data_IF_315581603294
#
_entry.id   IF_315581603294
#
_cell.length_a   1.000
_cell.length_b   1.000
_cell.length_c   1.000
_cell.angle_alpha   90.00
_cell.angle_beta   90.00
_cell.angle_gamma   90.00
#
_symmetry.space_group_name_H-M   'P 1'
#
loop_
_entity.id
_entity.type
_entity.pdbx_description
1 polymer ?
#
# COMPACT_ATOMS: atom_id res chain seq x y z
N UNK A 1 7.02 62.03 -30.57
CA UNK A 1 7.77 60.57 -31.16
C UNK A 1 9.05 61.32 -29.69
N UNK A 2 8.90 60.43 -28.70
CA UNK A 2 9.80 60.51 -28.01
C UNK A 2 11.29 59.77 -27.80
N UNK A 3 12.48 60.04 -28.39
CA UNK A 3 13.18 59.51 -28.53
C UNK A 3 14.37 58.84 -27.00
N UNK A 4 14.34 57.47 -27.00
CA UNK A 4 14.38 56.78 -25.67
C UNK A 4 16.31 57.36 -26.45
N UNK A 5 16.82 57.99 -25.37
CA UNK A 5 18.42 58.44 -24.81
C UNK A 5 18.53 57.16 -24.31
N UNK A 6 19.38 56.51 -25.26
CA UNK A 6 21.00 55.27 -24.93
C UNK A 6 21.47 56.12 -23.81
N UNK A 7 21.26 55.64 -22.61
CA UNK A 7 22.36 55.62 -21.50
C UNK A 7 23.56 55.10 -21.52
N UNK A 8 24.78 56.21 -21.63
CA UNK A 8 26.14 55.63 -22.33
C UNK A 8 26.34 54.68 -20.88
N UNK A 9 26.40 53.23 -21.02
CA UNK A 9 26.87 52.43 -19.50
C UNK A 9 27.96 52.41 -19.23
N UNK A 10 28.00 52.60 -18.00
CA UNK A 10 29.33 52.58 -17.35
C UNK A 10 30.23 51.39 -16.57
N UNK A 11 31.35 51.97 -16.62
CA UNK A 11 31.99 50.60 -15.45
C UNK A 11 31.44 50.12 -14.64
N UNK A 12 30.71 50.95 -13.48
CA UNK A 12 30.19 50.69 -12.45
C UNK A 12 28.61 49.85 -12.61
N UNK A 13 28.10 50.20 -14.01
CA UNK A 13 26.95 49.88 -14.51
C UNK A 13 26.97 48.39 -14.54
N UNK A 14 28.18 48.11 -15.31
CA UNK A 14 28.65 46.65 -16.01
C UNK A 14 28.45 45.88 -14.88
N UNK A 15 29.51 46.44 -13.88
CA UNK A 15 29.82 45.62 -12.29
C UNK A 15 28.43 45.77 -11.83
N UNK A 16 27.79 46.25 -11.13
CA UNK A 16 26.14 46.27 -10.54
C UNK A 16 25.18 45.09 -11.54
N UNK A 17 25.02 45.11 -12.88
CA UNK A 17 24.58 44.02 -13.54
C UNK A 17 25.44 42.32 -13.14
N UNK A 18 26.61 42.49 -13.45
CA UNK A 18 27.17 41.09 -13.30
C UNK A 18 27.45 40.52 -12.08
N UNK A 19 27.38 41.57 -11.14
CA UNK A 19 27.00 41.19 -9.54
C UNK A 19 25.48 40.57 -9.03
N UNK A 20 24.58 41.52 -9.76
CA UNK A 20 23.45 41.44 -9.47
C UNK A 20 23.01 39.70 -10.13
N UNK A 21 23.60 39.82 -11.65
CA UNK A 21 23.15 38.37 -12.17
C UNK A 21 24.14 37.34 -11.45
N UNK A 22 25.13 37.28 -10.79
CA UNK A 22 25.89 36.20 -10.47
C UNK A 22 25.20 35.67 -9.06
N UNK A 23 24.68 36.85 -8.95
CA UNK A 23 23.84 36.73 -7.37
C UNK A 23 22.60 36.00 -7.24
N UNK A 24 21.64 36.34 -8.54
CA UNK A 24 20.63 35.51 -8.90
C UNK A 24 20.79 34.16 -9.26
N UNK A 25 21.45 34.05 -10.07
CA UNK A 25 21.81 33.14 -10.12
C UNK A 25 22.49 31.74 -9.03
N UNK A 26 23.25 32.28 -7.86
CA UNK A 26 23.65 31.65 -6.84
C UNK A 26 22.45 31.77 -5.91
N UNK A 27 21.65 32.48 -5.78
CA UNK A 27 20.41 32.13 -5.27
C UNK A 27 19.57 31.31 -5.85
N UNK A 28 19.71 31.05 -6.99
CA UNK A 28 18.39 29.91 -7.40
C UNK A 28 19.11 28.89 -7.24
N UNK A 29 20.43 28.67 -7.87
CA UNK A 29 21.21 27.39 -7.45
C UNK A 29 21.04 26.80 -6.00
N UNK A 30 20.87 27.96 -4.96
CA UNK A 30 20.93 27.43 -3.26
C UNK A 30 19.81 27.09 -3.56
N UNK A 31 18.27 27.36 -4.12
CA UNK A 31 16.74 26.57 -3.81
C UNK A 31 17.14 25.38 -4.56
N UNK A 32 17.65 24.96 -5.77
CA UNK A 32 17.75 23.54 -6.31
C UNK A 32 17.93 22.30 -5.49
N UNK A 33 19.17 22.44 -4.52
CA UNK A 33 18.88 21.06 -2.94
C UNK A 33 17.98 21.17 -2.23
N UNK A 34 17.73 22.57 -1.86
CA UNK A 34 16.14 22.59 -0.96
C UNK A 34 14.87 22.05 -1.23
N UNK A 35 14.63 22.23 -2.80
CA UNK A 35 13.57 21.46 -3.19
C UNK A 35 13.74 20.21 -3.80
N UNK A 36 15.15 19.71 -3.95
CA UNK A 36 15.23 18.16 -4.21
C UNK A 36 15.27 17.67 -2.96
N UNK A 37 15.17 18.10 -1.90
CA UNK A 37 14.90 16.94 -0.55
C UNK A 37 13.75 16.69 -0.23
N UNK A 38 13.20 17.41 -0.75
CA UNK A 38 11.71 16.88 -1.00
C UNK A 38 10.87 15.72 -1.67
N UNK A 39 12.12 15.41 -2.55
CA UNK A 39 11.55 14.06 -3.01
C UNK A 39 11.82 12.95 -2.37
N UNK A 40 11.43 11.59 -2.27
CA UNK A 40 11.37 10.60 -2.12
C UNK A 40 12.51 10.33 -2.05
N UNK A 41 13.17 9.66 -0.87
CA UNK A 41 14.99 8.72 -1.01
C UNK A 41 14.53 7.54 -1.60
N UNK A 42 15.96 7.05 -2.27
CA UNK A 42 16.33 5.56 -2.91
C UNK A 42 15.61 4.73 -1.91
N UNK A 43 15.59 4.52 -0.74
CA UNK A 43 14.86 3.38 0.31
C UNK A 43 13.76 3.76 0.17
N UNK A 44 12.97 4.81 0.15
CA UNK A 44 11.45 5.02 0.20
C UNK A 44 10.49 4.53 -1.47
N UNK A 45 11.72 5.16 -2.32
CA UNK A 45 11.45 4.49 -3.95
C UNK A 45 11.37 2.97 -3.93
N UNK A 46 12.50 2.20 -3.14
CA UNK A 46 12.84 0.95 -3.00
C UNK A 46 11.25 0.02 -2.12
N UNK A 47 11.34 0.69 -1.70
CA UNK A 47 10.01 0.15 -0.30
C UNK A 47 8.60 0.07 -0.80
N UNK A 48 8.55 1.07 -2.48
CA UNK A 48 7.32 0.87 -2.44
C UNK A 48 7.14 0.27 -3.84
N UNK A 49 8.61 -0.59 -4.24
CA UNK A 49 8.68 -1.16 -5.47
C UNK A 49 7.32 -2.87 -5.33
N UNK A 50 7.18 -3.46 -6.14
CA UNK A 50 6.33 -4.54 -6.31
C UNK A 50 7.64 -6.07 -5.69
N UNK A 51 7.00 -7.09 -4.79
CA UNK A 51 7.75 -7.65 -4.07
C UNK A 51 7.03 -9.19 -5.31
N UNK A 52 7.94 -10.00 -5.00
CA UNK A 52 7.60 -11.37 -5.27
C UNK A 52 7.43 -12.42 -4.07
N UNK A 53 6.58 -13.01 -4.09
CA UNK A 53 6.90 -14.00 -3.33
C UNK A 53 6.69 -15.53 -3.56
N UNK A 54 7.60 -16.26 -3.10
CA UNK A 54 7.47 -17.46 -3.48
C UNK A 54 5.95 -18.63 -1.81
N UNK A 55 5.30 -19.00 -2.85
CA UNK A 55 4.59 -19.59 -1.91
C UNK A 55 4.56 -21.36 -2.17
N UNK A 56 5.53 -22.21 -2.39
CA UNK A 56 5.60 -23.40 -2.54
C UNK A 56 5.96 -23.81 -0.74
N UNK A 57 6.70 -23.18 -0.20
CA UNK A 57 7.09 -23.50 1.14
C UNK A 57 5.44 -23.17 1.90
N UNK A 58 4.59 -22.98 1.69
CA UNK A 58 3.54 -22.34 2.37
C UNK A 58 2.05 -24.00 2.38
N UNK A 59 2.25 -24.73 3.91
CA UNK A 59 1.70 -25.48 3.83
C UNK A 59 -0.26 -24.97 4.04
N UNK A 60 -0.92 -26.09 3.38
CA UNK A 60 -2.75 -25.55 3.87
C UNK A 60 -3.20 -25.18 4.83
N UNK A 61 -3.58 -24.63 5.03
CA UNK A 61 -3.82 -23.57 6.61
C UNK A 61 -3.53 -22.80 6.81
N UNK A 62 -2.13 -23.15 6.43
CA UNK A 62 -1.22 -21.53 6.93
C UNK A 62 -0.77 -20.09 6.17
N UNK A 63 -0.71 -19.19 7.18
CA UNK A 63 -0.99 -17.75 7.15
C UNK A 63 0.60 -17.57 7.31
N UNK A 64 0.97 -16.90 5.80
CA UNK A 64 2.67 -16.03 6.36
C UNK A 64 2.12 -14.73 6.13
N UNK A 65 3.03 -13.81 6.75
CA UNK A 65 3.01 -12.21 6.97
C UNK A 65 4.23 -11.83 6.55
N UNK A 66 4.12 -11.50 5.12
CA UNK A 66 4.69 -10.06 4.51
C UNK A 66 4.93 -8.63 4.41
N UNK A 67 5.96 -7.87 4.53
CA UNK A 67 5.69 -6.20 4.18
C UNK A 67 5.62 -6.03 2.93
N UNK A 68 4.98 -4.78 2.49
CA UNK A 68 4.43 -4.43 1.58
C UNK A 68 4.71 -2.72 1.68
N UNK A 69 4.97 -1.58 1.32
CA UNK A 69 4.98 -0.38 2.05
C UNK A 69 4.69 -0.41 2.83
N UNK A 70 5.56 -0.87 3.88
CA UNK A 70 5.10 -0.77 5.03
C UNK A 70 4.41 -1.41 6.06
N UNK A 71 3.24 -2.21 5.16
CA UNK A 71 1.83 -2.47 5.52
C UNK A 71 2.07 -3.89 5.56
N UNK A 72 1.66 -4.89 6.34
CA UNK A 72 1.80 -6.70 6.39
C UNK A 72 0.92 -6.48 5.82
N UNK A 73 1.02 -7.62 4.44
CA UNK A 73 0.26 -8.43 4.05
C UNK A 73 0.10 -10.23 4.23
N UNK A 74 -0.77 -10.21 4.58
CA UNK A 74 -1.37 -11.93 4.87
C UNK A 74 -1.59 -12.62 3.46
N UNK A 75 -0.98 -13.69 3.81
CA UNK A 75 -1.14 -14.79 2.53
C UNK A 75 -1.49 -15.93 3.31
N UNK A 76 -2.81 -15.88 3.00
CA UNK A 76 -3.57 -17.56 3.66
C UNK A 76 -3.89 -18.47 2.73
N UNK A 77 -3.09 -19.84 2.75
CA UNK A 77 -2.85 -20.87 2.10
C UNK A 77 -4.41 -21.61 2.64
N UNK A 78 -5.65 -21.56 2.07
CA UNK A 78 -6.99 -22.02 2.95
C UNK A 78 -6.99 -23.31 2.64
N UNK A 79 -7.48 -24.63 3.40
CA UNK A 79 -7.97 -25.63 3.08
C UNK A 79 -9.27 -25.38 1.94
N UNK A 80 -9.54 -26.76 1.67
CA UNK A 80 -11.04 -26.75 0.36
C UNK A 80 -11.99 -26.57 1.80
N UNK A 81 -11.85 -26.75 2.61
CA UNK A 81 -13.10 -27.15 3.97
C UNK A 81 -13.22 -25.01 4.38
N UNK A 82 -12.17 -24.51 4.29
CA UNK A 82 -12.22 -23.14 4.74
C UNK A 82 -13.39 -22.14 3.34
N UNK A 83 -12.54 -22.52 2.72
CA UNK A 83 -13.45 -22.21 0.95
C UNK A 83 -15.00 -22.54 1.34
N UNK A 84 -14.90 -23.79 1.63
CA UNK A 84 -16.50 -23.96 1.58
C UNK A 84 -17.30 -23.32 1.81
N UNK A 85 -16.68 -23.00 3.63
CA UNK A 85 -17.31 -22.44 4.44
C UNK A 85 -17.40 -20.94 3.90
N UNK A 86 -17.03 -20.47 3.47
CA UNK A 86 -16.74 -18.78 3.16
C UNK A 86 -17.41 -19.17 2.05
N UNK A 87 -17.78 -20.01 0.81
CA UNK A 87 -18.41 -19.55 -0.12
C UNK A 87 -20.18 -20.26 -0.05
N UNK A 88 -20.21 -20.81 1.86
CA UNK A 88 -21.97 -20.77 2.05
C UNK A 88 -22.15 -19.77 3.29
N UNK A 89 -21.48 -18.60 3.18
CA UNK A 89 -22.11 -17.81 4.04
C UNK A 89 -23.01 -16.55 3.23
N UNK A 90 -24.11 -16.26 3.46
CA UNK A 90 -25.05 -15.33 3.15
C UNK A 90 -24.65 -14.35 2.84
N UNK A 91 -23.96 -13.60 2.11
CA UNK A 91 -23.73 -12.18 1.79
C UNK A 91 -24.60 -11.33 2.33
N UNK A 92 -25.55 -11.45 2.23
CA UNK A 92 -26.77 -10.26 2.08
C UNK A 92 -26.95 -10.25 3.92
N UNK A 93 -26.20 -10.74 4.75
CA UNK A 93 -26.21 -10.86 6.28
C UNK A 93 -24.73 -10.02 6.66
N UNK A 94 -23.68 -10.11 6.01
CA UNK A 94 -22.27 -9.47 6.21
C UNK A 94 -22.28 -7.79 6.53
N UNK A 95 -22.10 -6.82 7.71
CA UNK A 95 -21.97 -5.81 7.34
C UNK A 95 -21.26 -4.79 6.06
N UNK A 96 -20.00 -5.83 5.56
CA UNK A 96 -19.72 -5.23 4.45
C UNK A 96 -20.20 -6.45 3.67
N UNK A 97 -21.05 -6.47 2.48
CA UNK A 97 -21.36 -7.24 1.46
C UNK A 97 -20.39 -7.81 0.53
N UNK A 98 -19.63 -8.81 0.34
CA UNK A 98 -19.20 -9.04 -0.66
C UNK A 98 -18.66 -10.61 -0.45
N UNK A 99 -18.98 -11.59 -1.98
CA UNK A 99 -18.91 -12.52 -2.02
C UNK A 99 -17.29 -13.23 -1.44
N UNK A 100 -17.24 -14.18 -1.90
CA UNK A 100 -15.91 -15.13 -1.37
C UNK A 100 -14.92 -14.78 -2.46
N UNK A 101 -15.74 -14.87 -4.16
CA UNK A 101 -15.22 -15.02 -5.30
C UNK A 101 -14.61 -13.66 -5.93
N UNK A 102 -14.90 -12.61 -4.88
CA UNK A 102 -14.75 -11.60 -5.46
C UNK A 102 -13.50 -10.98 -4.36
N UNK A 103 -12.95 -11.77 -3.52
CA UNK A 103 -11.86 -11.47 -2.65
C UNK A 103 -10.45 -12.65 -3.06
N UNK A 104 -10.66 -12.98 -3.87
CA UNK A 104 -9.61 -14.19 -4.92
C UNK A 104 -9.06 -13.81 -6.04
N UNK A 105 -8.40 -14.47 -6.37
CA UNK A 105 -8.29 -14.21 -8.24
C UNK A 105 -8.96 -15.62 -8.32
N UNK A 106 -9.62 -15.37 -9.68
CA UNK A 106 -9.64 -16.64 -10.27
C UNK A 106 -8.66 -17.65 -10.89
N UNK A 107 -8.72 -18.67 -10.20
CA UNK A 107 -8.00 -20.25 -10.63
C UNK A 107 -7.27 -20.64 -9.47
N UNK A 108 -7.12 -19.38 -7.86
CA UNK A 108 -6.16 -19.68 -7.09
C UNK A 108 -7.18 -19.22 -5.60
N UNK A 109 -8.50 -19.84 -6.00
CA UNK A 109 -9.38 -19.94 -4.86
C UNK A 109 -8.84 -20.33 -3.21
N UNK A 110 -7.56 -21.12 -3.08
CA UNK A 110 -6.89 -21.51 -2.17
C UNK A 110 -5.97 -20.18 -1.80
N UNK A 111 -5.48 -19.56 -2.59
CA UNK A 111 -4.90 -18.05 -2.11
C UNK A 111 -5.63 -17.02 -1.34
N UNK A 112 -5.67 -16.58 -0.30
CA UNK A 112 -6.09 -15.25 0.36
C UNK A 112 -5.05 -14.27 0.50
N UNK A 113 -5.20 -13.33 -0.46
CA UNK A 113 -4.28 -12.01 -0.18
C UNK A 113 -4.67 -11.13 0.60
N UNK A 114 -4.70 -10.23 1.75
CA UNK A 114 -5.29 -9.03 2.38
C UNK A 114 -4.33 -8.61 2.96
N UNK A 115 -4.88 -6.86 3.32
CA UNK A 115 -3.60 -6.16 4.11
C UNK A 115 -4.27 -6.41 5.50
N UNK A 116 -3.18 -6.88 5.98
CA UNK A 116 -3.34 -7.19 7.83
C UNK A 116 -3.49 -5.74 8.75
N UNK A 117 -4.58 -5.44 7.97
CA UNK A 117 -4.55 -3.99 8.83
C UNK A 117 -6.22 -4.08 9.02
N UNK A 118 -6.61 -3.69 10.91
CA UNK A 118 -8.16 -3.79 10.84
C UNK A 118 -8.68 -2.47 10.45
N UNK A 119 -9.66 -2.36 9.52
CA UNK A 119 -10.37 -1.35 8.98
C UNK A 119 -10.96 -0.49 10.05
N UNK A 120 -11.08 -0.73 11.64
CA UNK A 120 -11.26 -0.22 12.49
C UNK A 120 -10.39 1.15 12.68
N UNK A 121 -9.45 0.52 13.48
CA UNK A 121 -8.58 1.85 14.04
C UNK A 121 -6.82 1.38 13.33
N UNK A 122 -6.34 0.42 12.81
CA UNK A 122 -5.65 0.43 11.92
C UNK A 122 -4.59 -0.46 13.02
N UNK A 123 -4.93 -1.46 13.82
CA UNK A 123 -4.99 -2.40 14.47
C UNK A 123 -4.60 -4.09 13.46
N UNK A 124 -3.05 -4.66 14.07
CA UNK A 124 -2.73 -5.81 13.26
C UNK A 124 -3.38 -7.02 13.68
N UNK A 125 -4.52 -7.44 13.31
CA UNK A 125 -5.47 -8.55 13.53
C UNK A 125 -4.47 -10.01 13.94
N UNK A 126 -4.64 -10.74 14.55
CA UNK A 126 -4.47 -11.73 14.84
C UNK A 126 -5.22 -13.38 13.92
N UNK A 127 -4.13 -14.22 13.05
CA UNK A 127 -4.44 -14.92 12.96
C UNK A 127 -5.53 -16.33 13.33
N UNK A 128 -6.22 -16.93 12.88
CA UNK A 128 -6.53 -18.32 13.18
C UNK A 128 -7.21 -17.74 14.75
N UNK A 129 -8.11 -16.96 15.16
CA UNK A 129 -8.26 -16.50 15.87
C UNK A 129 -9.60 -16.03 16.04
N UNK A 130 -10.89 -15.99 17.42
CA UNK A 130 -12.07 -15.45 17.14
C UNK A 130 -12.52 -16.73 16.36
N UNK A 131 -14.05 -16.34 16.59
CA UNK A 131 -15.00 -17.74 16.01
C UNK A 131 -15.53 -17.72 14.88
N UNK A 132 -14.70 -17.19 13.59
CA UNK A 132 -14.72 -17.61 12.44
C UNK A 132 -13.44 -17.96 11.96
N UNK A 133 -12.43 -18.99 12.29
CA UNK A 133 -11.25 -19.47 11.92
C UNK A 133 -10.57 -17.98 10.73
N UNK A 134 -10.76 -16.94 10.92
CA UNK A 134 -10.10 -16.15 10.35
C UNK A 134 -9.06 -15.12 10.97
N UNK A 135 -9.30 -14.02 10.91
CA UNK A 135 -8.85 -12.95 12.09
C UNK A 135 -9.39 -12.49 13.11
N UNK A 136 -8.70 -11.91 14.37
CA UNK A 136 -9.13 -11.57 15.37
C UNK A 136 -8.44 -10.25 15.99
N UNK A 137 -9.01 -9.12 15.77
CA UNK A 137 -8.48 -8.08 16.31
C UNK A 137 -8.31 -7.65 17.61
N UNK A 138 -7.20 -7.84 18.19
CA UNK A 138 -7.76 -7.13 20.06
C UNK A 138 -8.03 -6.41 20.67
N UNK A 139 -7.83 -5.14 19.69
CA UNK A 139 -7.75 -3.81 20.10
C UNK A 139 -9.20 -3.49 20.79
N UNK A 140 -10.10 -3.96 19.75
CA UNK A 140 -11.75 -4.06 20.13
C UNK A 140 -12.51 -4.53 19.54
N UNK A 141 -12.04 -6.32 19.42
CA UNK A 141 -13.28 -7.23 19.32
C UNK A 141 -13.47 -7.68 17.62
N UNK A 142 -13.16 -7.04 16.83
CA UNK A 142 -13.86 -7.31 15.30
C UNK A 142 -13.25 -8.66 15.02
N UNK A 143 -13.64 -9.30 13.99
CA UNK A 143 -13.81 -10.82 13.71
C UNK A 143 -13.88 -10.62 12.29
N UNK A 144 -12.92 -11.63 11.64
CA UNK A 144 -13.01 -11.56 10.32
C UNK A 144 -13.06 -12.74 10.20
N UNK A 145 -13.71 -13.55 8.82
CA UNK A 145 -13.68 -14.90 8.68
C UNK A 145 -12.41 -15.43 7.65
N UNK A 146 -12.29 -16.19 7.07
CA UNK A 146 -11.27 -17.13 6.18
C UNK A 146 -11.18 -16.28 4.76
N UNK A 147 -12.00 -14.93 4.04
CA UNK A 147 -11.76 -14.31 3.48
C UNK A 147 -11.65 -13.21 3.74
N UNK A 148 -11.25 -13.03 4.86
CA UNK A 148 -11.40 -11.42 5.82
C UNK A 148 -11.94 -10.41 5.49
N UNK A 149 -13.82 -11.09 5.60
CA UNK A 149 -14.89 -10.52 5.53
C UNK A 149 -15.02 -9.89 6.85
N UNK A 150 -15.41 -9.31 7.31
CA UNK A 150 -16.19 -8.42 8.66
C UNK A 150 -17.26 -9.24 9.33
N UNK A 151 -17.37 -9.69 10.04
CA UNK A 151 -18.32 -10.56 10.81
C UNK A 151 -18.62 -10.36 12.00
N UNK A 152 -18.07 -9.82 12.95
CA UNK A 152 -18.48 -9.25 14.34
C UNK A 152 -17.60 -8.14 14.74
N UNK A 153 -17.79 -6.86 15.29
CA UNK A 153 -17.03 -5.48 16.05
C UNK A 153 -17.19 -4.65 15.40
N UNK A 154 -16.38 -3.45 15.85
CA UNK A 154 -16.41 -2.10 15.76
C UNK A 154 -16.22 -1.60 13.76
N UNK A 155 -15.11 -2.57 13.37
CA UNK A 155 -14.68 -2.83 12.18
C UNK A 155 -16.01 -2.49 11.00
N UNK A 156 -15.62 -1.31 10.19
CA UNK A 156 -16.76 -1.38 9.46
C UNK A 156 -16.66 -1.62 7.98
N UNK A 157 -15.90 -2.46 7.77
CA UNK A 157 -15.09 -3.01 6.42
C UNK A 157 -14.70 -4.34 6.31
N UNK A 158 -14.30 -4.82 5.08
CA UNK A 158 -13.72 -6.04 5.39
C UNK A 158 -12.18 -5.79 5.08
N UNK A 159 -11.60 -6.85 5.08
CA UNK A 159 -9.97 -6.39 5.29
C UNK A 159 -9.33 -5.94 3.61
N UNK A 160 -8.77 -4.93 3.26
CA UNK A 160 -8.60 -4.92 2.48
C UNK A 160 -7.95 -5.06 1.68
N UNK A 161 -7.87 -5.68 0.12
CA UNK A 161 -6.72 -6.49 -0.65
C UNK A 161 -5.78 -5.50 -1.00
N UNK A 162 -4.73 -5.95 -1.60
CA UNK A 162 -3.48 -5.07 -2.07
C UNK A 162 -3.89 -5.49 -3.60
N UNK A 163 -2.82 -4.85 -4.47
CA UNK A 163 -3.04 -4.63 -6.12
C UNK A 163 -2.15 -6.36 -5.78
N UNK A 164 -2.10 -7.06 -6.57
CA UNK A 164 -1.43 -8.16 -6.97
C UNK A 164 -1.60 -9.39 -7.90
N UNK A 165 -0.90 -10.42 -8.30
CA UNK A 165 -1.44 -10.91 -9.73
C UNK A 165 -0.10 -11.78 -9.24
N UNK A 166 -0.77 -13.73 -9.80
CA UNK A 166 -0.11 -14.68 -9.59
C UNK A 166 0.93 -14.52 -11.17
N UNK A 167 2.14 -14.71 -10.79
CA UNK A 167 3.45 -15.01 -12.10
C UNK A 167 3.21 -16.66 -12.27
N UNK A 168 3.21 -17.43 -11.18
CA UNK A 168 2.56 -18.60 -11.51
C UNK A 168 2.13 -19.57 -9.96
N UNK A 169 1.80 -20.80 -10.35
CA UNK A 169 0.76 -21.73 -9.38
C UNK A 169 1.83 -21.15 -8.03
N UNK A 170 2.69 -21.15 -7.98
CA UNK A 170 3.33 -20.98 -6.97
C UNK A 170 4.55 -19.66 -6.32
N UNK A 171 3.67 -18.45 -7.39
CA UNK A 171 4.32 -17.46 -7.23
C UNK A 171 3.71 -16.02 -7.26
N UNK A 172 2.95 -15.17 -6.11
CA UNK A 172 2.33 -14.17 -6.40
C UNK A 172 3.29 -12.54 -6.54
N UNK A 173 3.06 -12.31 -6.90
CA UNK A 173 3.87 -10.67 -7.53
C UNK A 173 2.65 -9.76 -6.63
N UNK A 174 3.09 -8.74 -5.21
CA UNK A 174 2.27 -7.90 -4.57
C UNK A 174 2.61 -6.47 -5.15
N UNK A 175 2.19 -5.47 -5.92
CA UNK A 175 2.13 -4.15 -6.36
C UNK A 175 2.28 -4.09 -7.87
#
# INVERSE_FOLDING_TARGET
MTTVSSADHTRRDFLFIATGAVAAVGGAASLVPLISQMNPDASTIAAGAPIDVDLAPVADGQIIKVFWRSKPIFIFHRTKKEIEEAQKVNVATLPDPEPDSARVKAGHDQWLVVIGICTHLGCIPLPHQGEYDGWFCPCHGSQYDTSGRIRKGPAPLNLALPDYSFLSDTKVKIG
#
